data_IF_071888816698
#
_entry.id   IF_071888816698
#
_cell.length_a   1.000
_cell.length_b   1.000
_cell.length_c   1.000
_cell.angle_alpha   90.00
_cell.angle_beta   90.00
_cell.angle_gamma   90.00
#
_symmetry.space_group_name_H-M   'P 1'
#
loop_
_entity.id
_entity.type
_entity.pdbx_description
1 polymer ?
#
# COMPACT_ATOMS: atom_id res chain seq x y z
N UNK A 1 -12.92 35.95 28.97
CA UNK A 1 -12.27 35.72 28.87
C UNK A 1 -12.76 33.80 27.50
N UNK A 2 -13.48 33.97 26.34
CA UNK A 2 -13.65 32.71 25.82
C UNK A 2 -13.18 31.94 26.17
N UNK A 3 -13.62 30.20 26.77
CA UNK A 3 -13.01 29.02 26.67
C UNK A 3 -12.85 28.26 25.37
N UNK A 4 -11.98 28.21 24.76
CA UNK A 4 -12.22 27.18 23.37
C UNK A 4 -12.89 25.98 23.80
N UNK A 5 -13.85 25.41 23.08
CA UNK A 5 -14.48 23.91 23.40
C UNK A 5 -13.56 23.49 22.43
N UNK A 6 -13.18 21.90 23.36
CA UNK A 6 -12.36 20.89 22.25
C UNK A 6 -13.65 19.48 22.32
N UNK A 7 -13.30 19.18 20.85
CA UNK A 7 -13.65 17.70 20.69
C UNK A 7 -12.91 16.25 20.63
N UNK A 8 -13.40 15.94 21.58
CA UNK A 8 -12.50 14.50 22.56
C UNK A 8 -12.82 13.60 21.05
N UNK A 9 -13.99 13.51 19.91
CA UNK A 9 -14.05 12.50 18.99
C UNK A 9 -13.36 12.35 18.17
N UNK A 10 -12.42 13.15 17.88
CA UNK A 10 -11.39 13.25 16.87
C UNK A 10 -10.48 12.71 16.81
N UNK A 11 -10.36 11.60 15.86
CA UNK A 11 -9.31 10.53 15.91
C UNK A 11 -7.60 10.87 15.58
N UNK A 12 -7.42 12.08 15.18
CA UNK A 12 -6.01 12.69 15.19
C UNK A 12 -5.28 14.10 16.16
N UNK A 13 -6.64 14.65 16.05
CA UNK A 13 -6.44 15.99 16.59
C UNK A 13 -7.65 16.37 16.85
N UNK A 14 -7.85 16.69 18.62
CA UNK A 14 -9.28 17.85 18.97
C UNK A 14 -9.32 18.58 17.87
N UNK A 15 -10.19 19.02 17.41
CA UNK A 15 -10.83 20.64 16.70
C UNK A 15 -11.33 21.47 18.00
N UNK A 16 -10.56 22.88 17.89
CA UNK A 16 -11.36 23.75 18.88
C UNK A 16 -12.26 24.66 18.28
N UNK A 17 -13.65 25.14 18.78
CA UNK A 17 -14.38 25.64 18.41
C UNK A 17 -14.44 26.68 19.56
N UNK A 18 -15.31 28.05 19.09
CA UNK A 18 -15.36 28.90 19.82
C UNK A 18 -16.73 29.18 20.55
N UNK A 19 -17.61 28.21 20.21
CA UNK A 19 -18.82 27.93 20.76
C UNK A 19 -19.06 26.32 21.22
N UNK A 20 -19.88 26.38 22.45
CA UNK A 20 -20.00 25.02 22.67
C UNK A 20 -21.23 24.54 21.05
N UNK A 21 -22.16 25.09 20.11
CA UNK A 21 -23.19 24.82 19.52
C UNK A 21 -22.28 24.81 18.30
N UNK A 22 -21.42 25.15 17.99
CA UNK A 22 -20.53 24.65 16.80
C UNK A 22 -19.68 23.24 16.88
N UNK A 23 -19.14 22.73 18.29
CA UNK A 23 -18.46 22.30 18.91
C UNK A 23 -19.92 20.70 18.74
N UNK A 24 -21.08 21.27 19.29
CA UNK A 24 -22.63 20.32 18.95
C UNK A 24 -22.74 19.82 17.51
N UNK A 25 -22.85 20.70 16.58
CA UNK A 25 -23.35 20.90 15.15
C UNK A 25 -21.85 19.71 14.73
N UNK A 26 -20.74 20.14 14.77
CA UNK A 26 -19.30 19.11 14.70
C UNK A 26 -19.64 17.45 14.86
N UNK A 27 -20.00 17.82 16.27
CA UNK A 27 -20.26 15.82 16.66
C UNK A 27 -21.26 15.30 16.13
N UNK A 28 -22.49 16.30 15.57
CA UNK A 28 -23.63 15.83 15.26
C UNK A 28 -23.54 15.16 14.03
N UNK A 29 -22.90 15.93 13.08
CA UNK A 29 -22.01 15.58 11.71
C UNK A 29 -21.12 14.17 11.60
N UNK A 30 -20.99 13.98 13.27
CA UNK A 30 -19.99 12.99 12.93
C UNK A 30 -20.87 11.52 13.58
N UNK A 31 -21.81 10.98 12.69
CA UNK A 31 -22.56 10.29 12.93
C UNK A 31 -22.07 8.58 13.13
N UNK A 32 -20.57 8.25 12.65
CA UNK A 32 -20.08 7.04 12.46
C UNK A 32 -19.26 6.99 13.40
N UNK A 33 -19.26 5.87 14.35
CA UNK A 33 -18.88 5.83 15.60
C UNK A 33 -17.80 4.29 15.40
N UNK A 34 -16.72 4.22 15.92
CA UNK A 34 -15.47 3.63 15.85
C UNK A 34 -16.29 2.45 17.07
N UNK A 35 -16.53 1.28 16.92
CA UNK A 35 -16.36 0.31 17.85
C UNK A 35 -15.76 -0.40 19.16
N UNK A 36 -14.63 0.31 18.67
CA UNK A 36 -13.28 -0.50 19.30
C UNK A 36 -12.82 1.18 20.22
N UNK A 37 -13.24 2.36 20.27
CA UNK A 37 -12.55 3.55 20.69
C UNK A 37 -13.70 4.28 20.45
N UNK A 38 -13.61 5.73 21.41
CA UNK A 38 -14.46 6.91 21.22
C UNK A 38 -14.23 7.85 19.94
N UNK A 39 -13.73 6.79 19.20
CA UNK A 39 -13.47 8.03 17.86
C UNK A 39 -14.71 7.98 16.75
N UNK A 40 -15.05 9.39 16.49
CA UNK A 40 -16.41 9.48 15.17
C UNK A 40 -15.82 10.53 14.06
N UNK A 41 -16.84 9.49 13.09
CA UNK A 41 -16.64 9.75 11.31
C UNK A 41 -17.25 10.46 10.82
N UNK A 42 -17.36 11.47 9.99
CA UNK A 42 -18.45 11.46 8.81
C UNK A 42 -18.89 11.06 7.90
N UNK A 43 -18.33 9.89 7.77
CA UNK A 43 -18.72 8.71 7.01
C UNK A 43 -18.39 7.21 7.38
N UNK A 44 -18.99 6.31 7.08
CA UNK A 44 -18.99 4.58 6.98
C UNK A 44 -17.73 4.48 6.67
N UNK A 45 -17.03 4.60 5.65
CA UNK A 45 -16.05 4.10 5.09
C UNK A 45 -14.54 4.70 5.74
N UNK A 46 -14.49 5.70 6.76
CA UNK A 46 -13.84 6.66 7.43
C UNK A 46 -13.39 5.39 8.35
N UNK A 47 -14.63 4.68 8.84
CA UNK A 47 -15.31 4.73 10.58
C UNK A 47 -14.65 3.20 10.07
N UNK A 48 -14.79 2.49 9.04
CA UNK A 48 -14.14 1.18 8.54
C UNK A 48 -12.82 0.85 8.46
N UNK A 49 -11.88 2.14 7.57
CA UNK A 49 -10.68 1.95 7.79
C UNK A 49 -10.14 2.35 8.81
N UNK A 50 -10.71 3.30 9.71
CA UNK A 50 -9.82 3.30 10.97
C UNK A 50 -10.17 2.19 11.91
N UNK A 51 -11.00 1.29 11.88
CA UNK A 51 -11.21 0.02 12.53
C UNK A 51 -10.27 -1.25 12.12
N UNK A 52 -10.49 -1.13 10.69
CA UNK A 52 -9.35 -2.20 10.00
C UNK A 52 -8.05 -1.65 10.24
N UNK A 53 -7.59 -0.64 10.49
CA UNK A 53 -6.25 -0.18 10.24
C UNK A 53 -5.76 0.17 11.44
N UNK A 54 -6.09 0.46 12.38
CA UNK A 54 -6.28 0.25 14.13
C UNK A 54 -6.26 -0.94 15.56
N UNK A 55 -7.40 -1.50 15.19
CA UNK A 55 -8.02 -2.70 15.85
C UNK A 55 -8.42 -3.95 15.33
N UNK A 56 -8.42 -3.96 13.72
CA UNK A 56 -8.81 -5.09 13.64
C UNK A 56 -7.57 -5.90 13.04
N UNK A 57 -6.76 -5.36 12.01
CA UNK A 57 -6.03 -5.30 10.96
C UNK A 57 -5.47 -6.47 10.50
N UNK A 58 -6.90 -6.89 9.55
CA UNK A 58 -6.84 -8.27 8.82
C UNK A 58 -6.13 -8.19 7.66
N UNK A 59 -5.34 -7.58 7.30
CA UNK A 59 -4.47 -6.99 6.24
C UNK A 59 -3.08 -6.50 6.55
N UNK A 60 -2.29 -6.40 6.23
CA UNK A 60 -0.70 -6.14 6.32
C UNK A 60 0.19 -5.80 4.56
N UNK A 61 1.09 -4.78 4.44
CA UNK A 61 1.76 -4.32 3.59
C UNK A 61 2.96 -4.55 4.17
N UNK A 62 3.83 -5.29 3.10
CA UNK A 62 5.46 -5.15 4.13
C UNK A 62 6.13 -5.73 2.46
N UNK A 63 7.67 -5.19 2.31
CA UNK A 63 8.55 -5.58 1.43
C UNK A 63 9.16 -7.24 1.46
N UNK A 64 8.64 -7.80 2.82
CA UNK A 64 9.34 -9.00 3.13
C UNK A 64 8.03 -9.70 2.56
N UNK A 65 7.41 -9.82 2.07
CA UNK A 65 5.93 -10.38 0.89
C UNK A 65 6.78 -10.80 -0.51
N UNK A 66 8.01 -9.84 -0.69
CA UNK A 66 8.04 -9.80 -1.88
C UNK A 66 9.54 -10.86 -1.58
N UNK A 67 9.77 -11.82 -1.31
CA UNK A 67 10.47 -12.81 -0.93
C UNK A 67 11.46 -13.04 -2.72
N UNK A 68 10.43 -13.77 -3.73
CA UNK A 68 10.94 -13.72 -4.99
C UNK A 68 10.88 -12.22 -5.63
N UNK A 69 11.80 -12.14 -5.93
CA UNK A 69 12.30 -10.77 -6.71
C UNK A 69 11.29 -10.21 -7.95
N UNK A 70 10.97 -12.01 -8.82
CA UNK A 70 10.30 -12.00 -9.82
C UNK A 70 8.78 -11.69 -9.38
N UNK A 71 8.08 -11.76 -8.60
CA UNK A 71 6.66 -10.88 -8.56
C UNK A 71 7.14 -9.85 -8.36
N UNK A 72 7.68 -8.99 -8.16
CA UNK A 72 8.29 -7.19 -8.62
C UNK A 72 7.87 -6.91 -9.92
N UNK A 73 8.10 -8.34 -10.80
CA UNK A 73 7.53 -8.00 -12.27
C UNK A 73 6.43 -8.57 -12.61
N UNK A 74 5.43 -7.67 -13.86
CA UNK A 74 4.44 -8.84 -14.48
C UNK A 74 4.57 -8.56 -15.95
N UNK A 75 3.37 -9.15 -16.37
CA UNK A 75 3.59 -9.08 -17.63
C UNK A 75 3.17 -7.92 -18.37
N UNK A 76 4.06 -7.60 -19.72
CA UNK A 76 3.33 -6.10 -20.20
C UNK A 76 2.19 -6.12 -21.21
N UNK A 77 1.38 -4.56 -20.67
CA UNK A 77 0.46 -4.55 -21.43
C UNK A 77 0.56 -3.98 -22.94
N UNK A 78 2.10 -3.38 -23.25
CA UNK A 78 2.80 -2.57 -24.30
C UNK A 78 2.61 -3.72 -24.80
N UNK A 79 3.66 -4.54 -24.49
CA UNK A 79 4.57 -5.91 -25.26
C UNK A 79 4.23 -7.33 -24.96
N UNK A 80 2.85 -7.63 -24.66
CA UNK A 80 2.25 -9.13 -24.35
C UNK A 80 3.46 -10.38 -24.19
N UNK A 81 2.88 -11.30 -23.75
CA UNK A 81 4.35 -12.42 -23.84
C UNK A 81 5.38 -12.17 -24.72
N UNK A 82 5.83 -11.12 -24.88
CA UNK A 82 7.72 -10.47 -24.87
C UNK A 82 8.13 -9.62 -23.96
N UNK A 83 7.50 -8.83 -23.05
CA UNK A 83 8.42 -8.43 -22.17
C UNK A 83 7.36 -8.82 -20.72
N UNK A 84 8.37 -8.10 -19.87
CA UNK A 84 7.78 -8.01 -18.02
C UNK A 84 8.03 -6.26 -17.76
N UNK A 85 6.96 -5.85 -17.57
CA UNK A 85 7.24 -4.53 -16.89
C UNK A 85 7.48 -4.83 -15.60
N UNK A 86 8.17 -3.63 -14.76
CA UNK A 86 8.55 -3.63 -13.46
C UNK A 86 7.17 -3.28 -12.47
N UNK A 87 7.02 -3.29 -11.36
CA UNK A 87 6.10 -2.85 -10.52
C UNK A 87 6.48 -1.93 -9.79
N UNK A 88 7.78 -1.23 -9.73
CA UNK A 88 8.08 0.16 -9.00
C UNK A 88 7.96 1.31 -10.27
N UNK A 89 8.47 1.16 -11.30
CA UNK A 89 9.05 2.54 -12.12
C UNK A 89 7.91 2.17 -13.11
N UNK A 90 7.59 0.38 -13.82
CA UNK A 90 6.71 0.71 -15.16
C UNK A 90 7.48 0.75 -16.48
N UNK A 91 8.69 0.58 -15.95
CA UNK A 91 10.14 0.14 -17.22
C UNK A 91 9.59 -1.37 -17.73
N UNK A 92 9.39 -1.33 -19.36
CA UNK A 92 9.35 -3.24 -19.59
C UNK A 92 10.99 -3.77 -20.23
N UNK A 93 11.14 -4.96 -19.86
CA UNK A 93 11.99 -5.81 -19.79
C UNK A 93 12.04 -6.78 -20.80
N UNK A 94 12.44 -7.12 -21.86
CA UNK A 94 12.36 -8.06 -23.14
C UNK A 94 12.69 -9.02 -22.49
N UNK A 95 12.11 -10.77 -22.69
CA UNK A 95 11.98 -12.02 -22.78
C UNK A 95 13.60 -12.36 -23.79
N UNK A 96 14.53 -12.79 -24.07
CA UNK A 96 15.44 -13.23 -24.96
C UNK A 96 15.07 -14.54 -25.36
N UNK A 97 14.25 -15.46 -24.65
CA UNK A 97 14.07 -17.05 -24.37
C UNK A 97 13.25 -17.44 -25.78
N UNK A 98 13.50 -18.08 -26.51
CA UNK A 98 12.95 -17.89 -27.84
C UNK A 98 12.20 -19.25 -27.40
N UNK A 99 10.78 -19.83 -28.00
CA UNK A 99 10.25 -20.88 -28.12
C UNK A 99 10.43 -21.86 -28.90
N UNK A 100 10.52 -23.08 -29.15
CA UNK A 100 10.81 -24.00 -30.19
C UNK A 100 9.50 -23.72 -30.94
N UNK A 101 9.99 -23.13 -32.51
CA UNK A 101 8.79 -22.67 -33.31
C UNK A 101 9.05 -21.05 -33.77
N UNK A 102 9.35 -20.67 -34.67
CA UNK A 102 10.21 -18.97 -34.75
C UNK A 102 9.01 -18.29 -34.45
N UNK A 103 7.95 -18.65 -34.38
CA UNK A 103 6.66 -17.41 -34.08
C UNK A 103 5.72 -17.57 -32.56
N UNK A 104 6.45 -18.25 -31.35
CA UNK A 104 6.11 -18.21 -30.42
C UNK A 104 6.59 -17.74 -29.17
N UNK A 105 5.68 -17.25 -28.02
CA UNK A 105 5.74 -16.76 -26.74
C UNK A 105 7.15 -16.71 -26.47
N UNK A 106 7.72 -15.15 -26.11
CA UNK A 106 9.28 -15.40 -25.62
C UNK A 106 8.87 -15.93 -24.12
N UNK A 107 10.20 -16.40 -23.75
CA UNK A 107 10.21 -16.68 -21.69
C UNK A 107 11.34 -15.97 -21.44
N UNK A 108 11.18 -15.37 -20.15
CA UNK A 108 12.51 -14.68 -19.62
C UNK A 108 13.48 -15.79 -19.50
N UNK A 109 15.04 -15.72 -19.95
CA UNK A 109 16.10 -16.32 -19.23
C UNK A 109 16.99 -16.29 -17.83
N UNK A 110 17.51 -16.58 -17.17
CA UNK A 110 18.44 -16.35 -16.18
C UNK A 110 18.91 -15.10 -16.22
N UNK A 111 19.20 -14.99 -17.36
CA UNK A 111 20.23 -13.82 -17.80
C UNK A 111 19.34 -12.58 -17.63
N UNK A 112 17.92 -12.46 -18.48
CA UNK A 112 16.93 -11.56 -17.92
C UNK A 112 16.38 -11.05 -16.84
N UNK A 113 16.65 -12.22 -15.65
CA UNK A 113 16.37 -12.59 -14.73
C UNK A 113 17.91 -11.97 -13.93
N UNK A 114 18.98 -11.92 -14.30
CA UNK A 114 19.89 -11.12 -13.49
C UNK A 114 20.10 -9.76 -14.02
N UNK A 115 19.81 -9.44 -15.00
CA UNK A 115 19.70 -7.96 -15.29
C UNK A 115 18.17 -7.13 -14.76
N UNK A 116 16.84 -7.74 -14.33
CA UNK A 116 16.06 -7.42 -13.61
C UNK A 116 15.81 -7.25 -12.39
N UNK A 117 16.96 -8.41 -11.75
CA UNK A 117 17.79 -8.13 -10.26
C UNK A 117 18.33 -6.95 -10.35
N UNK A 118 19.28 -6.70 -10.97
CA UNK A 118 20.05 -5.64 -11.15
C UNK A 118 19.36 -4.28 -10.79
N UNK A 119 18.23 -4.25 -11.80
CA UNK A 119 17.51 -2.96 -11.60
C UNK A 119 16.60 -2.73 -10.60
N UNK A 120 16.52 -3.80 -10.21
CA UNK A 120 15.78 -3.49 -8.83
C UNK A 120 16.46 -3.35 -7.57
N UNK A 121 17.76 -3.78 -7.27
CA UNK A 121 18.83 -3.48 -6.02
C UNK A 121 19.50 -1.83 -6.48
N UNK A 122 19.51 -1.46 -8.08
CA UNK A 122 19.99 -0.17 -8.19
C UNK A 122 19.55 0.77 -8.20
N UNK A 123 18.06 0.52 -9.08
CA UNK A 123 16.95 1.42 -8.89
C UNK A 123 15.90 1.39 -8.04
N UNK A 124 15.54 0.95 -7.42
CA UNK A 124 14.88 0.43 -6.29
C UNK A 124 15.05 -0.19 -4.81
N UNK A 125 16.57 -0.09 -4.79
CA UNK A 125 17.11 -0.27 -3.50
C UNK A 125 16.53 -1.99 -2.65
N UNK A 126 16.24 -2.86 -3.44
CA UNK A 126 15.35 -4.03 -3.18
C UNK A 126 16.18 -4.34 -2.21
N UNK A 127 16.05 -4.76 -1.01
CA UNK A 127 16.15 -5.78 0.01
C UNK A 127 16.85 -4.81 1.21
N UNK A 128 17.29 -3.24 0.82
CA UNK A 128 18.18 -2.77 1.51
C UNK A 128 16.91 -1.93 2.88
N UNK A 129 15.62 -2.28 2.79
CA UNK A 129 14.55 -1.82 3.62
C UNK A 129 14.18 -2.61 4.61
N UNK A 130 13.76 -2.02 5.89
CA UNK A 130 13.08 -3.00 6.61
C UNK A 130 12.03 -3.47 6.51
N UNK A 131 12.64 -5.01 5.89
CA UNK A 131 11.59 -5.41 5.36
C UNK A 131 10.16 -6.52 6.92
N UNK A 132 11.09 -5.92 7.94
CA UNK A 132 10.03 -6.57 9.28
C UNK A 132 9.02 -5.26 9.10
N UNK A 133 9.02 -4.05 8.93
CA UNK A 133 8.28 -2.88 8.72
C UNK A 133 6.80 -3.56 7.91
N UNK A 134 6.11 -3.57 8.85
CA UNK A 134 4.40 -3.65 8.89
C UNK A 134 3.77 -2.54 8.46
N UNK A 135 2.83 -2.18 7.81
CA UNK A 135 2.13 -1.35 6.95
C UNK A 135 0.52 -2.18 7.32
N UNK A 136 -0.57 -0.90 8.32
CA UNK A 136 -2.01 -1.30 8.51
C UNK A 136 -2.81 -0.66 7.31
N UNK A 137 -2.13 0.46 6.24
CA UNK A 137 -2.64 0.67 5.42
C UNK A 137 -1.91 0.94 4.73
N UNK A 138 -2.70 0.76 2.94
CA UNK A 138 -2.27 0.81 1.65
C UNK A 138 -1.87 2.07 1.07
N UNK A 139 -2.09 3.11 1.59
CA UNK A 139 -1.88 3.99 1.51
C UNK A 139 -0.14 4.31 2.00
N UNK A 140 -0.36 4.45 3.26
CA UNK A 140 1.32 4.46 3.78
C UNK A 140 1.79 3.67 3.60
N UNK A 141 1.87 2.40 2.70
CA UNK A 141 2.44 1.24 2.26
C UNK A 141 3.25 2.07 0.81
N UNK A 142 2.32 2.51 0.30
CA UNK A 142 2.34 3.29 -1.24
C UNK A 142 3.52 4.70 -1.09
N UNK A 143 3.00 5.50 -0.27
CA UNK A 143 3.98 6.45 -0.31
C UNK A 143 5.14 5.96 0.66
N UNK A 144 5.57 4.70 1.28
CA UNK A 144 7.29 3.66 1.56
C UNK A 144 7.79 3.14 0.32
N UNK A 145 6.73 2.63 -0.60
CA UNK A 145 7.48 2.80 -1.96
C UNK A 145 7.93 3.40 -2.68
N UNK A 146 7.21 4.75 -3.04
CA UNK A 146 7.40 5.74 -3.49
C UNK A 146 8.78 6.13 -3.02
N UNK A 147 9.20 6.47 -1.38
CA UNK A 147 10.17 7.31 -0.44
C UNK A 147 11.60 6.72 -0.74
N UNK A 148 11.71 4.94 -0.75
CA UNK A 148 12.24 3.71 0.03
C UNK A 148 12.44 3.16 -1.04
N UNK A 149 11.82 3.32 -1.84
CA UNK A 149 12.22 2.52 -3.46
C UNK A 149 12.33 3.01 -4.91
N UNK A 150 12.40 4.03 -4.63
CA UNK A 150 12.09 5.21 -6.12
C UNK A 150 10.63 4.93 -6.80
N UNK A 151 9.56 4.00 -6.09
CA UNK A 151 8.43 3.77 -6.79
C UNK A 151 7.38 5.13 -7.24
N UNK A 152 7.23 4.83 -8.40
CA UNK A 152 6.30 5.88 -9.64
C UNK A 152 5.04 5.86 -8.89
N UNK A 153 4.35 6.55 -8.61
CA UNK A 153 3.14 6.64 -8.23
C UNK A 153 2.36 6.24 -9.13
N UNK A 154 0.93 5.57 -8.71
CA UNK A 154 -0.48 5.80 -9.97
C UNK A 154 -0.38 4.03 -10.05
N UNK A 155 -0.41 3.82 -10.95
CA UNK A 155 -0.73 2.34 -11.54
C UNK A 155 0.02 1.02 -11.01
N UNK A 156 1.33 1.71 -10.73
CA UNK A 156 2.58 0.82 -11.06
C UNK A 156 2.55 0.38 -9.00
N UNK A 157 2.70 1.34 -8.65
CA UNK A 157 2.58 1.15 -6.85
C UNK A 157 1.16 0.77 -6.58
N UNK A 158 0.46 0.40 -7.22
CA UNK A 158 -0.85 -0.56 -6.65
C UNK A 158 -0.69 -1.81 -6.82
N UNK A 159 -0.14 -2.36 -8.25
CA UNK A 159 0.52 -3.75 -8.54
C UNK A 159 1.31 -4.01 -7.21
N UNK A 160 2.32 -3.52 -6.87
CA UNK A 160 3.28 -3.79 -5.99
C UNK A 160 2.15 -3.96 -4.52
N UNK A 161 0.94 -3.34 -3.92
CA UNK A 161 0.02 -3.40 -2.73
C UNK A 161 -0.18 -4.44 -3.17
N UNK A 162 -0.46 -5.19 -3.93
CA UNK A 162 -1.50 -6.20 -4.39
C UNK A 162 -0.29 -7.51 -3.65
N UNK A 163 0.84 -7.56 -4.69
CA UNK A 163 2.02 -8.50 -4.52
C UNK A 163 2.56 -8.63 -3.07
N UNK A 164 2.94 -7.51 -2.24
CA UNK A 164 3.06 -7.23 -0.95
C UNK A 164 2.05 -7.12 0.44
N UNK A 165 0.64 -7.53 0.28
CA UNK A 165 -0.22 -7.83 0.83
C UNK A 165 -0.12 -9.15 1.64
N UNK A 166 -0.17 -8.93 2.98
CA UNK A 166 0.05 -10.18 3.73
C UNK A 166 -1.29 -10.14 4.65
N UNK A 167 -2.36 -11.77 4.55
CA UNK A 167 -3.40 -11.72 5.75
C UNK A 167 -2.69 -12.11 6.91
N UNK A 168 -3.25 -11.15 7.36
CA UNK A 168 -2.96 -11.35 8.59
C UNK A 168 -4.14 -12.43 9.63
N UNK A 169 -4.12 -13.48 11.05
CA UNK A 169 -4.98 -13.83 11.51
C UNK A 169 -5.51 -12.64 12.17
N UNK A 170 -7.22 -13.02 12.81
CA UNK A 170 -7.35 -12.23 13.36
C UNK A 170 -7.18 -12.47 15.04
N UNK A 171 -6.56 -10.96 15.17
CA UNK A 171 -6.66 -10.72 16.90
C UNK A 171 -7.52 -10.74 17.54
N UNK A 172 -7.87 -11.65 18.24
CA UNK A 172 -8.36 -12.31 19.11
C UNK A 172 -8.26 -11.29 20.77
N UNK A 173 -9.30 -10.45 20.47
CA UNK A 173 -9.91 -9.59 21.69
C UNK A 173 -9.85 -10.11 22.73
N UNK A 174 -9.84 -10.29 23.58
CA UNK A 174 -10.22 -11.15 25.23
C UNK A 174 -10.49 -9.46 25.92
#
# INVERSE_FOLDING_TARGET
MQGLFMCECCPKKPKKFETAEDLKAHEAEKQYNCQYCGNRFKNKNEAERHQNSLHVRPHSWSCSALKDYKRAFHESNSRPYEADTCGYCGEDFSRSGRSPGSNGPRYATERDWEERSRHLQDCHEFGECNTSKKFFRADNFRQHLKHSHAGVSGKWTNMLETACMINEEPVQHR
#
